data_IF_684807905844
#
_entry.id   IF_684807905844
#
_cell.length_a   1.000
_cell.length_b   1.000
_cell.length_c   1.000
_cell.angle_alpha   90.00
_cell.angle_beta   90.00
_cell.angle_gamma   90.00
#
_symmetry.space_group_name_H-M   'P 1'
#
loop_
_entity.id
_entity.type
_entity.pdbx_description
1 polymer ?
#
# COMPACT_ATOMS: atom_id res chain seq x y z
N UNK A 1 -17.02 -15.24 2.65
CA UNK A 1 -17.14 -15.29 4.24
C UNK A 1 -18.23 -14.01 4.04
N UNK A 2 -19.35 -14.32 4.80
CA UNK A 2 -20.30 -13.09 4.54
C UNK A 2 -20.36 -12.17 5.79
N UNK A 3 -20.10 -11.09 5.00
CA UNK A 3 -19.35 -9.68 5.40
C UNK A 3 -21.16 -8.94 6.23
N UNK A 4 -20.86 -8.00 7.17
CA UNK A 4 -21.90 -7.73 7.68
C UNK A 4 -21.94 -6.12 7.12
N UNK A 5 -23.14 -5.71 6.76
CA UNK A 5 -23.44 -4.37 5.98
C UNK A 5 -23.56 -3.25 6.96
N UNK A 6 -22.54 -1.71 6.79
CA UNK A 6 -22.57 -1.21 7.66
C UNK A 6 -23.46 0.03 6.81
N UNK A 7 -24.43 0.96 7.42
CA UNK A 7 -24.68 2.16 6.53
C UNK A 7 -23.83 3.49 7.46
N UNK A 8 -23.58 4.54 6.80
CA UNK A 8 -22.66 5.24 7.02
C UNK A 8 -22.95 6.20 5.97
N UNK A 9 -23.22 7.93 6.15
CA UNK A 9 -23.52 9.04 5.65
C UNK A 9 -22.19 9.67 5.32
N UNK A 10 -22.49 10.16 4.20
CA UNK A 10 -21.46 11.40 3.65
C UNK A 10 -21.84 12.00 2.45
N UNK A 11 -21.11 13.07 2.30
CA UNK A 11 -21.43 14.20 1.35
C UNK A 11 -21.78 13.93 0.12
N UNK A 12 -22.31 14.39 -0.75
CA UNK A 12 -22.16 14.19 -2.41
C UNK A 12 -20.89 14.32 -3.12
N UNK A 13 -20.17 15.72 -2.83
CA UNK A 13 -19.18 15.30 -2.93
C UNK A 13 -18.13 14.68 -2.75
N UNK A 14 -18.10 13.80 -1.49
CA UNK A 14 -17.23 12.53 -1.23
C UNK A 14 -17.67 11.27 -1.74
N UNK A 15 -18.89 11.34 -2.00
CA UNK A 15 -19.86 10.00 -2.91
C UNK A 15 -19.40 9.83 -4.24
N UNK A 16 -19.58 11.22 -5.18
CA UNK A 16 -19.16 11.11 -5.88
C UNK A 16 -17.35 10.95 -6.40
N UNK A 17 -16.72 11.53 -5.45
CA UNK A 17 -14.90 11.14 -5.55
C UNK A 17 -14.86 9.59 -4.84
N UNK A 18 -15.66 8.90 -4.19
CA UNK A 18 -15.54 7.63 -3.81
C UNK A 18 -15.88 6.74 -5.24
N UNK A 19 -16.96 7.52 -5.76
CA UNK A 19 -17.67 6.60 -7.09
C UNK A 19 -16.31 6.78 -8.37
N UNK A 20 -15.92 7.49 -8.45
CA UNK A 20 -14.97 7.76 -9.62
C UNK A 20 -12.97 7.17 -9.39
N UNK A 21 -12.79 6.91 -8.16
CA UNK A 21 -11.67 6.52 -7.42
C UNK A 21 -12.19 4.90 -7.77
N UNK A 22 -13.34 4.39 -7.34
CA UNK A 22 -13.41 3.11 -7.04
C UNK A 22 -13.34 2.57 -8.81
N UNK A 23 -14.38 3.27 -9.90
CA UNK A 23 -14.50 2.81 -11.44
C UNK A 23 -12.68 3.30 -11.45
N UNK A 24 -11.77 4.06 -11.34
CA UNK A 24 -10.67 3.91 -11.58
C UNK A 24 -9.59 2.68 -11.61
N UNK A 25 -10.02 2.43 -10.30
CA UNK A 25 -8.98 0.81 -9.56
C UNK A 25 -10.23 0.31 -10.31
N UNK A 26 -11.03 -0.15 -11.01
CA UNK A 26 -11.56 -1.33 -11.18
C UNK A 26 -12.22 -2.32 -10.33
N UNK A 27 -12.67 -1.20 -8.95
CA UNK A 27 -13.11 -2.03 -7.71
C UNK A 27 -14.66 -1.61 -7.80
N UNK A 28 -15.29 -1.80 -6.39
CA UNK A 28 -16.74 -1.11 -6.16
C UNK A 28 -16.51 -0.44 -5.25
N UNK A 29 -17.15 1.19 -4.90
CA UNK A 29 -17.52 1.70 -3.86
C UNK A 29 -17.50 0.85 -2.40
N UNK A 30 -18.10 -0.22 -2.21
CA UNK A 30 -18.56 -1.04 -0.96
C UNK A 30 -16.84 -1.97 -0.58
N UNK A 31 -16.53 -2.38 -1.68
CA UNK A 31 -14.57 -2.85 -1.46
C UNK A 31 -13.74 -2.12 -0.68
N UNK A 32 -14.12 -0.49 -1.28
CA UNK A 32 -13.28 0.56 -0.86
C UNK A 32 -13.46 0.98 0.31
N UNK A 33 -14.70 1.03 1.15
CA UNK A 33 -15.15 1.31 2.36
C UNK A 33 -14.88 0.47 3.05
N UNK A 34 -15.32 -1.12 2.76
CA UNK A 34 -14.62 -1.88 3.68
C UNK A 34 -13.14 -2.20 3.75
N UNK A 35 -12.22 -1.53 2.94
CA UNK A 35 -11.04 -1.71 3.36
C UNK A 35 -10.48 -0.31 3.85
N UNK A 36 -10.89 0.90 3.53
CA UNK A 36 -10.80 2.06 4.88
C UNK A 36 -11.13 1.76 5.83
N UNK A 37 -12.48 1.25 6.15
CA UNK A 37 -12.90 1.41 7.23
C UNK A 37 -12.01 -0.37 8.29
N UNK A 38 -11.94 -1.35 7.41
CA UNK A 38 -10.95 -2.58 8.32
C UNK A 38 -9.26 -1.73 8.40
N UNK A 39 -8.27 -0.64 7.30
CA UNK A 39 -7.60 -0.04 7.96
C UNK A 39 -7.49 0.78 9.14
N UNK A 40 -8.54 1.94 9.26
CA UNK A 40 -8.47 2.42 10.36
C UNK A 40 -9.24 1.68 11.81
N UNK A 41 -9.95 0.52 11.48
CA UNK A 41 -10.45 0.39 13.03
C UNK A 41 -9.07 -0.40 13.22
N UNK A 42 -8.25 -0.97 12.38
CA UNK A 42 -6.60 -1.97 12.68
C UNK A 42 -5.86 -0.87 13.31
N UNK A 43 -5.78 0.29 13.07
CA UNK A 43 -4.88 1.41 13.67
C UNK A 43 -4.73 1.28 15.46
N UNK A 44 -3.84 1.86 16.25
CA UNK A 44 -3.29 2.09 16.96
C UNK A 44 -4.06 2.87 17.76
N UNK A 45 -4.54 2.75 19.00
CA UNK A 45 -5.53 3.69 19.58
C UNK A 45 -5.21 5.19 18.83
N UNK A 46 -3.64 5.69 19.52
CA UNK A 46 -3.16 6.70 19.46
C UNK A 46 -2.77 7.33 17.92
N UNK A 47 -2.55 6.19 17.29
CA UNK A 47 -2.84 7.20 15.64
C UNK A 47 -4.52 7.11 15.64
N UNK A 48 -5.41 6.79 15.84
CA UNK A 48 -6.41 6.76 15.70
C UNK A 48 -7.01 8.75 16.14
N UNK A 49 -6.52 8.56 17.34
CA UNK A 49 -5.97 9.82 18.16
C UNK A 49 -5.93 11.26 17.34
N UNK A 50 -4.75 10.89 16.84
CA UNK A 50 -3.86 11.98 16.43
C UNK A 50 -4.85 12.39 14.96
N UNK A 51 -5.16 11.43 14.07
CA UNK A 51 -6.04 11.77 13.10
C UNK A 51 -7.04 12.63 13.27
N UNK A 52 -8.41 11.84 14.31
CA UNK A 52 -9.28 12.96 14.58
C UNK A 52 -8.98 14.05 14.97
N UNK A 53 -7.38 14.22 15.88
CA UNK A 53 -6.87 15.79 16.32
C UNK A 53 -6.71 16.58 14.93
N UNK A 54 -6.51 16.53 13.75
CA UNK A 54 -5.63 16.61 12.80
C UNK A 54 -7.11 17.18 12.11
N UNK A 55 -8.07 16.36 11.79
CA UNK A 55 -9.38 16.64 11.35
C UNK A 55 -10.40 17.37 11.77
N UNK A 56 -10.09 17.41 13.52
CA UNK A 56 -10.87 18.89 14.35
C UNK A 56 -10.20 19.98 13.94
N UNK A 57 -9.05 20.18 14.53
CA UNK A 57 -7.94 21.23 14.66
C UNK A 57 -7.10 21.64 13.43
N UNK A 58 -6.57 20.70 12.75
CA UNK A 58 -6.03 21.22 11.65
C UNK A 58 -6.56 21.91 10.90
N UNK A 59 -5.20 23.45 10.24
CA UNK A 59 -5.62 23.78 8.99
C UNK A 59 -5.38 23.30 7.49
N UNK A 60 -5.96 23.56 6.64
CA UNK A 60 -6.40 23.47 5.55
C UNK A 60 -4.93 22.66 4.74
N UNK A 61 -4.00 24.11 5.37
CA UNK A 61 -2.52 23.67 4.89
C UNK A 61 -1.97 22.67 5.74
N UNK A 62 -2.10 22.38 6.86
CA UNK A 62 -1.43 20.99 7.85
C UNK A 62 -2.08 20.24 7.20
N UNK A 63 -3.23 19.87 6.87
CA UNK A 63 -4.23 18.95 6.64
C UNK A 63 -2.80 18.36 5.07
N UNK A 64 -3.12 19.26 4.29
CA UNK A 64 -2.51 18.77 2.58
C UNK A 64 -0.66 18.50 3.21
N UNK A 65 -0.14 19.02 4.29
CA UNK A 65 1.24 18.84 4.60
C UNK A 65 1.06 17.30 4.93
N UNK A 66 0.41 17.22 6.11
CA UNK A 66 0.26 15.73 6.35
C UNK A 66 0.18 14.68 5.70
N UNK A 67 -1.03 14.92 4.41
CA UNK A 67 -1.37 13.75 3.64
C UNK A 67 0.39 13.76 2.61
N UNK A 68 1.15 14.86 2.41
CA UNK A 68 2.05 14.81 1.51
C UNK A 68 3.11 13.85 2.30
N UNK A 69 3.34 13.83 3.70
CA UNK A 69 4.23 13.25 4.70
C UNK A 69 3.50 11.31 4.79
N UNK A 70 2.05 11.49 4.71
CA UNK A 70 1.56 10.22 5.08
C UNK A 70 2.26 9.50 3.83
N UNK A 71 1.95 9.93 2.43
CA UNK A 71 2.26 9.64 1.12
C UNK A 71 3.55 9.26 1.11
N UNK A 72 4.71 10.16 1.70
CA UNK A 72 6.04 9.62 1.77
C UNK A 72 6.31 8.52 2.49
N UNK A 73 5.64 8.24 3.68
CA UNK A 73 6.12 6.86 4.59
C UNK A 73 5.44 5.98 3.81
N UNK A 74 3.70 5.81 3.14
CA UNK A 74 3.67 4.98 2.19
C UNK A 74 4.49 4.16 1.22
N UNK A 75 4.95 5.19 0.30
CA UNK A 75 5.75 5.09 -0.74
C UNK A 75 7.23 4.04 0.01
N UNK A 76 7.93 4.36 0.94
CA UNK A 76 8.67 3.92 2.11
C UNK A 76 8.92 2.62 2.01
N UNK A 77 7.73 2.70 2.60
CA UNK A 77 7.13 1.28 3.38
C UNK A 77 6.85 0.26 2.12
N UNK A 78 6.32 0.70 1.33
CA UNK A 78 6.15 -0.07 0.01
C UNK A 78 7.33 -0.55 -0.40
N UNK A 79 8.50 0.25 -0.73
CA UNK A 79 9.99 0.05 -1.61
C UNK A 79 10.72 -1.22 -0.32
N UNK A 80 10.77 -0.83 1.01
CA UNK A 80 11.26 -1.86 2.04
C UNK A 80 10.43 -3.14 1.79
N UNK A 81 9.47 -3.18 1.28
CA UNK A 81 8.61 -4.37 1.64
C UNK A 81 8.50 -5.79 0.58
N UNK A 82 8.68 -4.60 -1.25
CA UNK A 82 8.82 -4.89 -2.24
C UNK A 82 10.51 -5.47 -2.29
N UNK A 83 11.08 -4.95 -2.08
CA UNK A 83 13.37 -5.10 -1.44
C UNK A 83 13.28 -6.74 -0.98
N UNK A 84 12.45 -6.77 0.22
CA UNK A 84 12.24 -7.83 1.40
C UNK A 84 11.73 -8.69 0.02
N UNK A 85 10.48 -8.71 -0.54
CA UNK A 85 10.22 -9.60 -1.28
C UNK A 85 10.85 -10.20 -2.45
N UNK A 86 11.66 -9.14 -3.02
CA UNK A 86 13.03 -9.30 -3.61
C UNK A 86 13.80 -9.99 -3.35
N UNK A 87 14.17 -9.65 -2.43
CA UNK A 87 15.18 -10.54 -1.86
C UNK A 87 14.78 -12.15 -1.31
N UNK A 88 13.66 -12.33 -0.67
CA UNK A 88 13.44 -13.65 -0.56
C UNK A 88 13.23 -14.35 -1.69
N UNK A 89 12.83 -13.93 -2.99
CA UNK A 89 12.61 -14.74 -3.63
C UNK A 89 13.91 -15.17 -5.08
N UNK A 90 15.07 -14.05 -4.64
CA UNK A 90 16.26 -14.29 -5.47
C UNK A 90 17.67 -14.28 -4.80
N UNK A 91 17.24 -14.64 -3.05
CA UNK A 91 18.21 -15.08 -2.35
C UNK A 91 18.57 -16.32 -2.36
N UNK A 92 17.89 -17.30 -2.94
CA UNK A 92 17.91 -18.95 -3.05
C UNK A 92 18.57 -19.07 -4.28
N UNK A 93 18.74 -17.96 -5.46
CA UNK A 93 19.23 -18.24 -6.11
C UNK A 93 20.56 -17.51 -6.71
N UNK A 94 20.82 -16.66 -5.87
CA UNK A 94 22.63 -15.92 -5.62
C UNK A 94 23.61 -16.97 -5.70
N UNK A 95 24.91 -17.41 -6.19
CA UNK A 95 25.64 -18.28 -5.75
C UNK A 95 26.49 -17.83 -4.23
N UNK A 96 26.79 -18.84 -3.87
CA UNK A 96 27.63 -18.30 -2.36
C UNK A 96 28.53 -17.80 -2.29
N UNK A 97 29.21 -17.94 -4.06
CA UNK A 97 30.59 -16.88 -3.60
C UNK A 97 29.91 -15.87 -5.05
N UNK A 98 30.83 -14.70 -4.55
CA UNK A 98 30.40 -13.54 -4.84
C UNK A 98 31.15 -12.83 -5.91
N UNK A 99 31.90 -14.08 -6.44
CA UNK A 99 32.49 -13.25 -8.03
C UNK A 99 32.17 -13.06 -8.69
N UNK A 100 32.78 -12.60 -9.81
CA UNK A 100 31.86 -11.71 -11.35
C UNK A 100 31.40 -13.25 -12.01
N UNK A 101 32.37 -14.00 -12.02
CA UNK A 101 32.21 -15.37 -12.71
C UNK A 101 31.01 -16.29 -12.33
N UNK A 102 30.61 -16.66 -10.80
CA UNK A 102 29.69 -17.01 -10.92
C UNK A 102 28.51 -15.88 -10.82
N UNK A 103 28.25 -15.03 -10.22
CA UNK A 103 27.34 -14.40 -10.92
C UNK A 103 26.49 -13.92 -12.37
N UNK A 104 28.02 -13.96 -13.18
CA UNK A 104 27.46 -13.95 -14.77
C UNK A 104 26.75 -15.64 -15.14
N UNK A 105 27.73 -16.67 -14.55
CA UNK A 105 26.64 -18.26 -14.54
C UNK A 105 25.57 -18.12 -14.49
N UNK A 106 25.28 -17.56 -13.12
CA UNK A 106 24.05 -17.59 -12.35
C UNK A 106 23.02 -16.81 -13.10
N UNK A 107 23.57 -15.65 -13.57
CA UNK A 107 22.24 -14.92 -14.49
C UNK A 107 22.10 -15.79 -15.75
N UNK A 108 23.05 -16.25 -16.49
CA UNK A 108 23.00 -17.20 -17.60
C UNK A 108 21.94 -18.49 -17.66
N UNK A 109 21.84 -19.26 -16.26
CA UNK A 109 20.92 -20.10 -15.93
C UNK A 109 19.51 -19.72 -15.72
N UNK A 110 19.79 -18.22 -14.79
CA UNK A 110 18.08 -17.74 -15.06
C UNK A 110 17.56 -17.17 -16.52
N UNK A 111 18.42 -16.54 -17.21
CA UNK A 111 17.84 -16.33 -18.37
C UNK A 111 17.63 -17.67 -19.56
N UNK A 112 18.30 -18.66 -19.36
CA UNK A 112 17.79 -20.09 -19.84
C UNK A 112 16.75 -20.96 -19.65
N UNK A 113 16.49 -20.72 -18.40
CA UNK A 113 15.00 -21.08 -17.50
C UNK A 113 14.22 -20.60 -18.14
N UNK A 114 13.99 -18.97 -18.23
CA UNK A 114 12.80 -18.12 -18.82
C UNK A 114 12.22 -18.10 -20.08
N UNK A 115 13.35 -18.94 -21.25
CA UNK A 115 12.64 -18.78 -22.58
C UNK A 115 12.06 -20.25 -23.12
N UNK A 116 10.50 -20.27 -23.51
CA UNK A 116 9.94 -21.18 -23.75
C UNK A 116 10.16 -22.24 -24.21
#
# INVERSE_FOLDING_TARGET
MAGKSVSGYVDESVAARLGAVAAAEARTPASLVGQATSFYVGLPEMARSALRSLEQSGTPEERRWFEGEFVRLLLKAKFAITQRAMAEQVGPSLPADNSDEAIEAATQEWLGATTP
#
